data_IF_300340263624
#
_entry.id   IF_300340263624
#
_cell.length_a   1.000
_cell.length_b   1.000
_cell.length_c   1.000
_cell.angle_alpha   90.00
_cell.angle_beta   90.00
_cell.angle_gamma   90.00
#
_symmetry.space_group_name_H-M   'P 1'
#
loop_
_entity.id
_entity.type
_entity.pdbx_description
1 polymer ?
#
# COMPACT_ATOMS: atom_id res chain seq x y z
N UNK A 1 -11.95 -15.16 3.06
CA UNK A 1 -10.43 -14.28 2.64
C UNK A 1 -9.43 -15.53 3.15
N UNK A 2 -9.21 -15.96 1.43
CA UNK A 2 -8.40 -17.54 1.22
C UNK A 2 -7.25 -17.58 2.12
N UNK A 3 -7.18 -19.07 1.93
CA UNK A 3 -5.89 -19.80 2.89
C UNK A 3 -4.73 -19.00 2.02
N UNK A 4 -4.33 -17.94 2.92
CA UNK A 4 -2.69 -17.65 2.62
C UNK A 4 -1.55 -18.31 3.58
N UNK A 5 -1.78 -19.32 4.00
CA UNK A 5 -1.17 -20.45 5.06
C UNK A 5 0.09 -21.32 3.66
N UNK A 6 -0.52 -21.31 2.94
CA UNK A 6 0.27 -22.20 1.26
C UNK A 6 1.20 -21.64 0.99
N UNK A 7 0.77 -20.12 1.12
CA UNK A 7 1.95 -18.89 0.38
C UNK A 7 2.89 -18.81 1.02
N UNK A 8 2.52 -18.84 2.81
CA UNK A 8 3.23 -18.35 4.04
C UNK A 8 4.29 -19.56 3.98
N UNK A 9 4.09 -20.95 3.56
CA UNK A 9 4.68 -22.26 3.97
C UNK A 9 6.06 -22.50 3.11
N UNK A 10 5.08 -21.77 1.73
CA UNK A 10 6.00 -21.59 0.58
C UNK A 10 7.66 -20.67 0.81
N UNK A 11 6.78 -19.32 1.66
CA UNK A 11 7.80 -18.17 2.02
C UNK A 11 8.89 -18.42 2.58
N UNK A 12 8.80 -19.32 3.59
CA UNK A 12 9.20 -19.67 4.94
C UNK A 12 10.20 -20.63 4.71
N UNK A 13 9.59 -21.71 3.93
CA UNK A 13 10.74 -22.91 3.16
C UNK A 13 11.92 -22.21 2.48
N UNK A 14 11.48 -21.24 1.45
CA UNK A 14 12.77 -20.49 0.48
C UNK A 14 13.38 -20.31 1.37
N UNK A 15 13.12 -19.12 2.54
CA UNK A 15 13.76 -18.24 3.40
C UNK A 15 14.96 -19.11 3.93
N UNK A 16 14.28 -20.57 4.24
CA UNK A 16 15.11 -21.12 5.00
C UNK A 16 16.25 -22.42 4.10
N UNK A 17 16.17 -22.37 2.87
CA UNK A 17 17.05 -22.46 2.11
C UNK A 17 18.11 -21.40 1.74
N UNK A 18 17.49 -20.64 1.71
CA UNK A 18 18.34 -19.49 1.10
C UNK A 18 19.31 -18.72 2.52
N UNK A 19 19.15 -19.56 3.65
CA UNK A 19 19.57 -18.59 4.74
C UNK A 19 19.15 -17.41 4.94
N UNK A 20 17.63 -16.79 4.61
CA UNK A 20 17.33 -15.68 4.76
C UNK A 20 16.47 -15.65 5.99
N UNK A 21 15.94 -14.40 6.51
CA UNK A 21 14.94 -14.00 7.67
C UNK A 21 13.99 -14.20 7.11
N UNK A 22 12.76 -15.07 7.51
CA UNK A 22 11.27 -14.48 7.56
C UNK A 22 10.29 -14.14 8.38
N UNK A 23 9.74 -13.01 8.19
CA UNK A 23 9.03 -12.08 8.57
C UNK A 23 7.17 -12.54 7.96
N UNK A 24 6.25 -12.28 8.87
CA UNK A 24 5.12 -12.27 8.65
C UNK A 24 4.31 -10.52 9.30
N UNK A 25 3.65 -9.78 8.27
CA UNK A 25 3.51 -9.12 8.22
C UNK A 25 2.09 -9.10 8.33
N UNK A 26 1.43 -8.65 9.40
CA UNK A 26 -0.25 -8.79 9.59
C UNK A 26 -0.72 -7.64 8.76
N UNK A 27 -1.86 -7.80 7.14
CA UNK A 27 -2.51 -6.90 6.84
C UNK A 27 -3.05 -5.93 7.29
N UNK A 28 -2.79 -5.00 7.07
CA UNK A 28 -3.85 -3.88 7.93
C UNK A 28 -5.09 -3.16 6.82
N UNK A 29 -6.22 -3.85 7.67
CA UNK A 29 -7.59 -3.44 6.79
C UNK A 29 -7.94 -2.13 6.79
N UNK A 30 -7.45 -1.19 7.72
CA UNK A 30 -7.73 0.36 8.14
C UNK A 30 -8.19 1.25 6.53
N UNK A 31 -7.05 0.89 5.74
CA UNK A 31 -6.78 1.98 4.66
C UNK A 31 -7.77 1.55 3.41
N UNK A 32 -8.56 0.02 3.84
CA UNK A 32 -9.51 -0.23 2.39
C UNK A 32 -10.57 0.83 3.14
N UNK A 33 -10.88 0.08 4.38
CA UNK A 33 -12.40 0.59 5.49
C UNK A 33 -12.28 2.44 4.86
N UNK A 34 -11.32 2.97 5.37
CA UNK A 34 -11.49 4.40 5.42
C UNK A 34 -11.28 5.27 3.46
N UNK A 35 -11.03 4.06 2.87
CA UNK A 35 -11.53 4.31 1.43
C UNK A 35 -12.63 4.30 1.03
N UNK A 36 -13.53 2.92 1.52
CA UNK A 36 -14.58 3.18 1.32
C UNK A 36 -15.81 3.96 2.36
N UNK A 37 -15.29 4.27 3.39
CA UNK A 37 -16.24 5.20 4.44
C UNK A 37 -15.77 7.31 3.78
N UNK A 38 -15.08 6.93 3.25
CA UNK A 38 -14.31 8.17 2.96
C UNK A 38 -13.92 9.09 3.88
N UNK A 39 -12.52 8.47 4.69
CA UNK A 39 -12.24 8.95 5.94
C UNK A 39 -10.99 9.35 5.45
N UNK A 40 -10.44 10.13 3.99
CA UNK A 40 -9.84 10.27 3.49
C UNK A 40 -8.75 11.46 4.38
N UNK A 41 -7.97 11.19 5.35
CA UNK A 41 -6.94 11.67 5.89
C UNK A 41 -5.56 12.34 4.87
N UNK A 42 -5.17 13.34 4.56
CA UNK A 42 -4.81 13.69 3.34
C UNK A 42 -3.15 13.13 4.00
N UNK A 43 -2.15 12.76 5.16
CA UNK A 43 -1.03 12.51 5.02
C UNK A 43 -1.56 10.79 4.63
N UNK A 44 -2.03 10.08 4.49
CA UNK A 44 -2.50 8.75 4.23
C UNK A 44 -2.91 8.17 2.65
N UNK A 45 -4.21 9.25 1.47
CA UNK A 45 -4.45 9.71 0.74
C UNK A 45 -4.23 10.91 -0.25
N UNK A 46 -3.45 10.47 -1.39
CA UNK A 46 -3.79 11.50 -1.81
C UNK A 46 -5.10 11.18 -2.48
N UNK A 47 -5.73 13.23 -2.53
CA UNK A 47 -7.09 13.64 -2.90
C UNK A 47 -6.87 14.09 -4.05
N UNK A 48 -7.25 13.56 -5.29
CA UNK A 48 -7.13 14.52 -6.44
C UNK A 48 -8.61 15.05 -6.42
N UNK A 49 -8.72 16.46 -6.52
CA UNK A 49 -9.75 17.21 -7.24
C UNK A 49 -10.01 17.45 -8.71
N UNK A 50 -11.00 17.82 -9.07
CA UNK A 50 -11.58 18.34 -10.21
C UNK A 50 -10.38 19.03 -10.85
N UNK A 51 -10.31 18.99 -12.45
CA UNK A 51 -9.06 19.66 -13.16
C UNK A 51 -7.34 19.40 -12.63
N UNK A 52 -7.40 17.97 -11.55
CA UNK A 52 -6.12 18.09 -11.41
C UNK A 52 -6.27 16.28 -12.05
N UNK A 53 -4.69 16.13 -11.91
CA UNK A 53 -3.75 15.00 -12.00
C UNK A 53 -2.93 14.45 -10.90
N UNK A 54 -2.49 12.91 -11.40
CA UNK A 54 -1.40 12.54 -10.12
C UNK A 54 -0.22 13.02 -11.04
N UNK A 55 0.57 13.87 -10.66
CA UNK A 55 2.02 14.43 -10.73
C UNK A 55 3.15 13.60 -10.21
N UNK A 56 4.10 13.42 -10.09
CA UNK A 56 5.57 13.73 -9.56
C UNK A 56 5.58 14.73 -8.98
N UNK A 57 5.94 14.75 -7.63
CA UNK A 57 6.09 15.60 -6.60
C UNK A 57 8.37 15.89 -5.86
N UNK A 58 8.59 14.64 -6.74
CA UNK A 58 10.42 14.89 -6.69
C UNK A 58 10.45 15.50 -4.90
N UNK A 59 9.74 14.73 -4.19
CA UNK A 59 10.41 14.85 -2.43
C UNK A 59 9.78 13.45 -1.92
N UNK A 60 9.94 13.48 -0.94
CA UNK A 60 9.35 12.32 0.13
C UNK A 60 8.15 11.69 -0.12
N UNK A 61 7.09 12.80 -0.24
CA UNK A 61 5.28 11.91 -0.80
C UNK A 61 5.60 11.93 -2.22
N UNK A 62 6.73 11.46 -2.63
CA UNK A 62 6.61 10.87 -4.31
C UNK A 62 5.75 11.29 -5.08
N UNK A 63 4.51 11.46 -5.22
CA UNK A 63 3.71 12.07 -5.95
C UNK A 63 2.78 12.95 -5.35
N UNK A 64 1.89 13.92 -6.02
CA UNK A 64 0.92 15.11 -5.41
C UNK A 64 0.11 15.43 -7.03
N UNK A 65 -0.80 15.79 -6.16
CA UNK A 65 -2.04 16.49 -7.13
C UNK A 65 -1.73 17.79 -7.91
N UNK A 66 -1.85 17.46 -9.19
CA UNK A 66 -0.96 18.94 -9.74
C UNK A 66 -1.94 19.27 -10.76
N UNK A 67 -2.49 20.62 -11.50
CA UNK A 67 -3.46 20.95 -12.51
C UNK A 67 -2.88 20.62 -13.62
N UNK A 68 -4.29 19.76 -14.12
CA UNK A 68 -3.90 19.82 -16.01
C UNK A 68 -3.68 20.49 -16.59
N UNK A 69 -2.92 21.10 -17.36
CA UNK A 69 -2.93 22.00 -18.71
C UNK A 69 -3.58 22.31 -19.34
#
# INVERSE_FOLDING_TARGET
LGEGTKYEELAQAKAQAEGWTFERLPGDRRLLTALVHGAWDETEFLVVPPGHAIGQSNNESVVKAAPVP
#
